data_IF_223341320776
#
_entry.id   IF_223341320776
#
_cell.length_a   1.000
_cell.length_b   1.000
_cell.length_c   1.000
_cell.angle_alpha   90.00
_cell.angle_beta   90.00
_cell.angle_gamma   90.00
#
_symmetry.space_group_name_H-M   'P 1'
#
loop_
_entity.id
_entity.type
_entity.pdbx_description
1 polymer ?
#
# COMPACT_ATOMS: atom_id res chain seq x y z
N UNK A 1 -6.67 22.95 -4.97
CA UNK A 1 -6.69 21.19 -5.90
C UNK A 1 -6.38 21.34 -7.18
N UNK A 2 -6.80 22.50 -8.02
CA UNK A 2 -6.47 23.08 -9.30
C UNK A 2 -4.75 23.36 -9.24
N UNK A 3 -3.99 23.84 -8.74
CA UNK A 3 -2.69 23.59 -8.37
C UNK A 3 -2.08 22.97 -8.92
N UNK A 4 -2.06 21.89 -8.35
CA UNK A 4 -1.23 20.22 -8.55
C UNK A 4 -0.88 20.45 -10.23
N UNK A 5 -2.03 20.43 -10.92
CA UNK A 5 -2.57 20.13 -12.01
C UNK A 5 -1.56 21.43 -13.15
N UNK A 6 -1.33 22.65 -12.43
CA UNK A 6 -0.11 23.66 -13.07
C UNK A 6 0.83 24.06 -12.61
N UNK A 7 1.11 22.81 -11.31
CA UNK A 7 2.90 23.31 -11.06
C UNK A 7 3.84 22.28 -12.05
N UNK A 8 4.93 22.43 -12.39
CA UNK A 8 5.71 21.50 -13.01
C UNK A 8 6.35 20.51 -12.40
N UNK A 9 6.16 19.32 -12.87
CA UNK A 9 6.85 18.11 -12.51
C UNK A 9 7.96 18.32 -11.63
N UNK A 10 8.72 19.35 -11.82
CA UNK A 10 9.87 19.43 -11.15
C UNK A 10 9.90 20.21 -9.98
N UNK A 11 8.84 20.83 -10.11
CA UNK A 11 8.90 21.81 -8.47
C UNK A 11 7.67 20.34 -7.80
N UNK A 12 6.99 20.17 -8.14
CA UNK A 12 6.44 18.56 -7.51
C UNK A 12 7.87 17.61 -6.90
N UNK A 13 8.83 17.37 -8.03
CA UNK A 13 9.52 16.43 -7.33
C UNK A 13 10.55 17.27 -6.76
N UNK A 14 10.96 18.53 -6.49
CA UNK A 14 11.72 19.24 -5.95
C UNK A 14 12.97 18.46 -5.63
N UNK A 15 14.02 18.04 -4.64
CA UNK A 15 15.54 17.70 -4.73
C UNK A 15 15.53 16.40 -5.73
N UNK A 16 14.13 15.76 -5.50
CA UNK A 16 14.84 14.69 -6.92
C UNK A 16 14.30 14.65 -8.15
N UNK A 17 14.09 15.69 -8.55
CA UNK A 17 14.40 15.91 -9.88
C UNK A 17 15.73 15.77 -10.53
N UNK A 18 16.72 16.74 -9.62
CA UNK A 18 17.91 16.13 -9.78
C UNK A 18 19.09 14.54 -9.65
N UNK A 19 18.28 14.07 -8.58
CA UNK A 19 18.29 12.69 -7.89
C UNK A 19 17.95 12.53 -9.77
N UNK A 20 16.95 12.20 -10.21
CA UNK A 20 16.52 11.30 -10.69
C UNK A 20 17.26 11.71 -12.44
N UNK A 21 17.83 13.27 -12.62
CA UNK A 21 18.35 13.44 -14.25
C UNK A 21 19.82 12.52 -13.84
N UNK A 22 20.13 12.60 -12.92
CA UNK A 22 21.32 11.78 -12.43
C UNK A 22 21.44 9.84 -12.23
N UNK A 23 19.88 9.20 -12.48
CA UNK A 23 19.55 8.14 -12.34
C UNK A 23 20.39 7.33 -13.44
N UNK A 24 20.92 6.81 -13.93
CA UNK A 24 21.06 6.10 -15.40
C UNK A 24 19.78 4.80 -15.51
N UNK A 25 19.59 4.39 -16.49
CA UNK A 25 18.89 3.41 -17.28
C UNK A 25 19.01 2.21 -17.80
N UNK A 26 18.71 1.20 -17.72
CA UNK A 26 19.43 0.00 -18.97
C UNK A 26 18.96 0.70 -20.56
N UNK A 27 20.05 1.08 -21.25
CA UNK A 27 19.54 1.42 -22.53
C UNK A 27 18.89 0.85 -23.59
N UNK A 28 18.85 -0.42 -23.28
CA UNK A 28 18.05 -1.58 -24.45
C UNK A 28 16.43 -1.20 -23.63
N UNK A 29 15.90 -0.92 -22.47
CA UNK A 29 14.82 -0.31 -22.43
C UNK A 29 14.37 0.69 -22.19
N UNK A 30 15.14 1.57 -22.33
CA UNK A 30 15.41 3.33 -21.60
C UNK A 30 16.45 4.05 -23.09
N UNK A 31 15.97 3.60 -24.43
CA UNK A 31 16.80 4.74 -25.05
C UNK A 31 16.56 6.20 -24.83
N UNK A 32 16.03 6.74 -24.19
CA UNK A 32 15.77 7.81 -23.52
C UNK A 32 16.74 8.81 -22.61
N UNK A 33 16.92 7.99 -22.17
CA UNK A 33 18.46 8.08 -21.32
C UNK A 33 18.13 7.90 -19.73
N UNK A 34 18.18 9.50 -18.94
CA UNK A 34 17.72 9.57 -17.46
C UNK A 34 16.53 8.76 -17.18
N UNK A 35 16.18 8.85 -15.67
CA UNK A 35 14.47 8.76 -15.09
C UNK A 35 13.76 9.57 -15.16
N UNK A 36 14.95 11.05 -15.00
CA UNK A 36 13.57 12.63 -15.40
C UNK A 36 13.31 12.43 -16.44
N UNK A 37 14.34 12.17 -17.66
CA UNK A 37 14.03 12.04 -19.17
C UNK A 37 12.15 11.66 -19.45
N UNK A 38 12.63 9.88 -19.18
CA UNK A 38 11.50 9.13 -19.23
C UNK A 38 10.24 9.51 -18.39
N UNK A 39 10.20 10.41 -17.14
CA UNK A 39 9.29 10.80 -16.31
C UNK A 39 8.40 11.79 -17.16
N UNK A 40 9.56 12.93 -17.92
CA UNK A 40 8.83 13.68 -18.89
C UNK A 40 7.97 13.08 -20.08
N UNK A 41 7.97 12.31 -21.02
CA UNK A 41 7.81 11.72 -21.95
C UNK A 41 6.50 10.92 -21.39
N UNK A 42 6.57 10.24 -20.14
CA UNK A 42 5.68 9.48 -19.72
C UNK A 42 4.39 10.74 -18.61
N UNK A 43 4.46 12.11 -18.59
CA UNK A 43 3.70 12.84 -17.94
C UNK A 43 3.28 13.32 -19.54
N UNK A 44 3.95 13.49 -20.65
CA UNK A 44 3.22 14.08 -21.78
C UNK A 44 2.39 13.05 -22.36
N UNK A 45 2.61 11.94 -21.97
CA UNK A 45 1.44 11.06 -22.87
C UNK A 45 0.35 10.73 -21.94
N UNK A 46 0.61 10.89 -20.64
CA UNK A 46 -0.49 10.82 -19.58
C UNK A 46 -1.90 12.11 -19.96
N UNK A 47 -1.06 13.22 -19.67
CA UNK A 47 -1.76 14.27 -20.41
C UNK A 47 -2.54 14.61 -21.62
N UNK A 48 -1.94 13.38 -22.92
CA UNK A 48 -2.54 13.63 -24.04
C UNK A 48 -3.57 12.46 -24.12
N UNK A 49 -3.95 11.61 -22.82
CA UNK A 49 -4.72 10.33 -23.10
C UNK A 49 -6.07 10.36 -22.83
N UNK A 50 -6.91 9.86 -23.51
CA UNK A 50 -8.20 9.78 -23.43
C UNK A 50 -8.65 9.57 -21.94
N UNK A 51 -7.80 8.34 -21.12
CA UNK A 51 -8.09 8.13 -19.58
C UNK A 51 -8.23 9.36 -18.95
N UNK A 52 -7.22 10.47 -19.37
CA UNK A 52 -7.27 11.84 -18.38
C UNK A 52 -7.61 12.99 -19.28
N UNK A 53 -7.87 12.94 -19.76
CA UNK A 53 -8.76 13.83 -20.90
C UNK A 53 -10.62 13.76 -20.44
N UNK A 54 -10.94 12.28 -20.31
CA UNK A 54 -12.02 12.44 -20.03
C UNK A 54 -12.64 12.29 -18.50
N UNK A 55 -11.32 12.62 -17.94
CA UNK A 55 -11.55 11.95 -16.34
C UNK A 55 -11.96 13.70 -15.84
N UNK A 56 -12.95 13.15 -14.44
CA UNK A 56 -12.88 14.23 -13.69
C UNK A 56 -11.87 14.68 -12.87
N UNK A 57 -11.78 16.55 -12.74
CA UNK A 57 -10.15 16.84 -12.13
C UNK A 57 -9.47 16.30 -11.10
N UNK A 58 -10.24 15.65 -10.10
CA UNK A 58 -9.82 14.65 -9.39
C UNK A 58 -8.91 13.17 -9.60
N UNK A 59 -9.56 12.74 -10.26
CA UNK A 59 -8.80 11.37 -11.44
C UNK A 59 -7.72 11.75 -12.25
N UNK A 60 -7.65 12.81 -12.49
CA UNK A 60 -6.68 14.15 -13.57
C UNK A 60 -5.54 14.32 -12.76
N UNK A 61 -5.95 14.89 -11.52
CA UNK A 61 -4.83 14.91 -10.23
C UNK A 61 -3.82 13.19 -10.02
N UNK A 62 -4.82 12.67 -9.62
CA UNK A 62 -4.36 11.59 -9.40
C UNK A 62 -3.76 10.47 -10.39
N UNK A 63 -3.68 10.62 -11.73
CA UNK A 63 -3.14 10.47 -12.50
C UNK A 63 -1.67 11.39 -12.76
N UNK A 64 -1.61 12.47 -12.92
CA UNK A 64 -0.80 13.18 -12.64
C UNK A 64 0.25 13.07 -12.04
N UNK A 65 -0.15 13.13 -10.43
CA UNK A 65 0.89 12.80 -9.56
C UNK A 65 1.69 10.86 -9.66
N UNK A 66 0.69 10.40 -10.29
CA UNK A 66 1.06 9.16 -10.21
C UNK A 66 2.22 9.14 -11.33
N UNK A 67 1.87 9.99 -12.48
CA UNK A 67 2.75 10.11 -13.64
C UNK A 67 4.16 10.52 -13.60
N UNK A 68 3.95 11.28 -12.28
CA UNK A 68 5.35 12.34 -11.91
C UNK A 68 5.84 11.06 -10.72
N UNK A 69 5.34 10.55 -10.18
CA UNK A 69 6.49 9.78 -8.80
C UNK A 69 6.32 8.44 -9.22
N UNK A 70 5.94 7.91 -10.39
CA UNK A 70 6.18 6.15 -10.82
C UNK A 70 7.07 5.93 -10.48
N UNK A 71 8.36 6.33 -10.74
CA UNK A 71 9.65 6.44 -11.21
C UNK A 71 10.49 6.59 -10.14
N UNK A 72 10.60 7.61 -9.06
CA UNK A 72 10.64 8.22 -7.91
C UNK A 72 11.64 7.46 -7.07
N UNK A 73 11.63 6.07 -7.11
CA UNK A 73 12.03 4.67 -5.99
C UNK A 73 13.62 4.40 -7.39
N UNK A 74 13.86 4.52 -8.25
CA UNK A 74 14.82 4.14 -9.21
C UNK A 74 16.23 5.02 -8.64
N UNK A 75 15.49 6.83 -8.28
CA UNK A 75 17.14 7.47 -7.52
C UNK A 75 17.54 6.85 -6.33
N UNK A 76 16.98 5.37 -5.75
CA UNK A 76 17.50 4.86 -4.47
C UNK A 76 17.78 3.73 -5.30
N UNK A 77 17.04 2.98 -5.42
CA UNK A 77 17.13 1.48 -6.47
C UNK A 77 18.11 0.96 -6.98
N UNK A 78 18.80 2.05 -7.98
CA UNK A 78 19.33 1.40 -9.23
C UNK A 78 20.85 1.62 -9.04
N UNK A 79 21.32 0.21 -9.39
CA UNK A 79 22.61 -0.04 -9.72
C UNK A 79 23.01 -0.87 -10.57
N UNK A 80 24.75 -0.90 -10.77
CA UNK A 80 25.47 -1.71 -11.40
C UNK A 80 25.24 -2.93 -11.51
N UNK A 81 24.65 -4.37 -11.77
CA UNK A 81 24.62 -5.51 -11.42
C UNK A 81 25.22 -6.25 -13.15
N UNK A 82 26.22 -6.93 -13.15
CA UNK A 82 26.94 -7.67 -14.05
C UNK A 82 26.75 -7.06 -15.52
N UNK A 83 27.10 -5.84 -15.47
CA UNK A 83 27.50 -4.13 -16.53
C UNK A 83 26.01 -3.96 -17.19
N UNK A 84 25.03 -3.96 -16.43
CA UNK A 84 23.86 -3.68 -16.22
C UNK A 84 22.88 -2.89 -15.74
N UNK A 85 22.15 -1.89 -15.69
CA UNK A 85 21.72 -1.07 -15.12
C UNK A 85 20.40 -1.35 -14.48
N UNK A 86 20.10 -1.78 -13.15
CA UNK A 86 19.03 -2.53 -12.59
C UNK A 86 18.36 -1.75 -11.51
N UNK A 87 17.00 -1.54 -11.32
CA UNK A 87 15.75 -0.85 -10.43
C UNK A 87 15.20 -1.77 -9.81
N UNK A 88 16.03 -3.06 -9.12
CA UNK A 88 15.31 -3.70 -7.89
C UNK A 88 14.27 -3.13 -7.14
N UNK A 89 12.47 -3.62 -7.38
CA UNK A 89 11.76 -3.13 -6.41
C UNK A 89 11.20 -1.78 -6.15
N UNK A 90 11.96 -0.54 -7.10
CA UNK A 90 11.57 0.92 -7.47
C UNK A 90 10.01 1.32 -7.51
N UNK A 91 9.46 0.15 -7.77
CA UNK A 91 8.17 0.53 -7.79
C UNK A 91 7.29 0.40 -6.28
N UNK A 92 7.89 -0.32 -5.32
CA UNK A 92 7.19 -0.67 -3.97
C UNK A 92 8.30 1.18 -2.85
N UNK A 93 9.38 0.84 -3.08
CA UNK A 93 10.52 1.94 -2.59
C UNK A 93 9.77 3.46 -2.91
N UNK A 94 9.25 3.64 -4.92
CA UNK A 94 8.74 4.85 -5.40
C UNK A 94 7.56 4.80 -4.51
N UNK A 95 6.56 4.35 -3.99
CA UNK A 95 5.28 4.03 -3.38
C UNK A 95 5.40 4.70 -1.97
N UNK A 96 6.36 4.04 -1.50
CA UNK A 96 6.87 4.36 -0.07
C UNK A 96 7.36 5.66 0.20
N UNK A 97 7.87 6.36 -1.00
CA UNK A 97 8.38 7.87 -0.95
C UNK A 97 7.29 8.77 -1.15
N UNK A 98 6.66 8.22 -2.14
CA UNK A 98 5.56 9.40 -3.07
C UNK A 98 4.64 9.24 -1.57
N UNK A 99 4.15 7.91 -0.85
CA UNK A 99 3.04 8.54 0.63
C UNK A 99 3.57 9.46 1.56
N UNK A 100 5.15 9.52 1.35
CA UNK A 100 5.78 10.75 2.47
C UNK A 100 5.33 11.82 1.93
N UNK A 101 5.74 12.36 0.80
CA UNK A 101 5.68 13.44 -0.13
C UNK A 101 4.46 13.97 -0.04
N UNK A 102 3.77 13.04 0.05
CA UNK A 102 1.59 13.27 -0.30
C UNK A 102 1.26 13.22 0.93
N UNK A 103 1.46 12.63 1.89
CA UNK A 103 1.14 12.86 3.54
C UNK A 103 1.63 14.36 3.93
N UNK A 104 2.84 15.00 3.82
CA UNK A 104 3.50 15.72 4.69
C UNK A 104 3.24 17.49 3.75
N UNK A 105 3.91 17.09 2.61
CA UNK A 105 4.55 18.13 1.60
C UNK A 105 3.13 18.68 1.05
N UNK A 106 1.85 18.08 0.72
CA UNK A 106 0.72 18.00 0.04
C UNK A 106 -0.44 18.13 0.96
N UNK A 107 -0.11 17.64 2.34
CA UNK A 107 -1.36 17.80 3.51
C UNK A 107 -2.39 16.42 2.93
N UNK A 108 -2.16 15.49 2.36
CA UNK A 108 -2.90 14.39 1.90
C UNK A 108 -3.35 13.54 2.79
N UNK A 109 -4.11 13.82 4.09
CA UNK A 109 -4.19 12.94 5.37
C UNK A 109 -5.17 13.49 6.09
N UNK A 110 -5.48 12.80 7.26
CA UNK A 110 -6.63 13.41 8.00
C UNK A 110 -7.89 13.41 7.67
N UNK A 111 -8.33 12.81 6.84
CA UNK A 111 -9.63 12.80 6.02
C UNK A 111 -9.67 11.89 5.22
N UNK A 112 -10.77 11.13 4.88
CA UNK A 112 -10.72 9.72 4.60
C UNK A 112 -10.78 10.02 2.60
N UNK A 113 -10.78 11.16 2.23
CA UNK A 113 -11.14 11.69 1.03
C UNK A 113 -9.53 11.92 0.60
N UNK A 114 -8.96 12.50 1.31
CA UNK A 114 -7.72 12.57 1.48
C UNK A 114 -6.70 11.50 1.40
N UNK A 115 -6.76 10.59 2.34
CA UNK A 115 -5.98 9.66 2.45
C UNK A 115 -6.01 8.60 1.45
N UNK A 116 -7.54 8.72 0.73
CA UNK A 116 -7.99 7.86 -0.61
C UNK A 116 -7.68 8.12 -1.95
N UNK A 117 -7.11 9.53 -1.73
CA UNK A 117 -6.65 10.44 -3.20
C UNK A 117 -4.64 9.98 -2.55
N UNK A 118 -4.31 9.90 -1.76
CA UNK A 118 -2.68 9.73 -1.46
C UNK A 118 -2.27 8.46 -1.81
N UNK A 119 -3.30 7.39 -1.23
CA UNK A 119 -3.19 5.65 -1.35
C UNK A 119 -3.58 5.36 -3.00
N UNK A 120 -4.61 6.26 -3.61
CA UNK A 120 -4.71 5.59 -5.01
C UNK A 120 -3.27 5.70 -5.62
N UNK A 121 -2.56 7.31 -5.58
CA UNK A 121 -1.01 7.18 -6.03
C UNK A 121 -0.24 6.34 -5.76
N UNK A 122 -0.25 6.19 -4.60
CA UNK A 122 0.35 5.12 -3.82
C UNK A 122 0.59 3.71 -4.69
N UNK A 123 -0.35 3.40 -5.00
CA UNK A 123 -1.56 2.28 -5.14
C UNK A 123 -0.64 1.93 -6.72
N UNK A 124 -1.18 3.17 -7.68
CA UNK A 124 -0.57 3.08 -9.20
C UNK A 124 0.64 2.90 -9.08
N UNK A 125 1.70 3.76 -8.19
CA UNK A 125 3.03 3.22 -8.51
C UNK A 125 3.07 2.43 -7.85
N UNK A 126 3.10 1.88 -6.82
CA UNK A 126 3.34 0.58 -6.30
C UNK A 126 3.19 -0.49 -7.94
N UNK A 127 2.05 -0.75 -8.38
CA UNK A 127 1.92 -1.58 -9.49
C UNK A 127 1.83 -1.39 -10.59
N UNK A 128 2.27 0.52 -10.98
CA UNK A 128 2.30 0.53 -12.59
C UNK A 128 3.36 -0.80 -13.60
N UNK A 129 4.06 -1.12 -12.99
CA UNK A 129 4.94 -2.10 -14.03
C UNK A 129 4.13 -3.88 -13.73
N UNK A 130 2.88 -3.66 -13.43
CA UNK A 130 2.02 -5.07 -13.06
C UNK A 130 1.73 -5.61 -14.43
N UNK A 131 0.30 -4.56 -14.89
CA UNK A 131 -0.24 -5.06 -16.20
C UNK A 131 0.52 -5.90 -17.64
N UNK A 132 1.68 -5.57 -17.79
CA UNK A 132 2.56 -5.83 -18.79
C UNK A 132 2.72 -7.42 -18.73
N UNK A 133 2.61 -8.06 -16.88
CA UNK A 133 3.38 -9.53 -16.66
C UNK A 133 1.83 -9.80 -16.19
N UNK A 134 0.41 -9.21 -15.93
CA UNK A 134 -0.30 -10.19 -15.11
C UNK A 134 -1.20 -11.00 -15.77
N UNK A 135 -0.90 -11.31 -17.08
CA UNK A 135 -1.20 -12.45 -17.80
C UNK A 135 -0.16 -13.63 -18.29
N UNK A 136 1.28 -13.45 -17.94
CA UNK A 136 2.13 -14.34 -17.85
C UNK A 136 1.95 -15.69 -17.62
N UNK A 137 1.31 -15.19 -16.36
CA UNK A 137 1.29 -16.32 -14.98
C UNK A 137 0.39 -16.41 -13.90
N UNK A 138 -0.33 -17.48 -13.35
CA UNK A 138 -0.92 -17.72 -12.26
C UNK A 138 -0.57 -16.91 -11.14
N UNK A 139 1.09 -16.22 -11.21
CA UNK A 139 1.62 -15.43 -10.14
C UNK A 139 0.50 -13.94 -10.15
N UNK A 140 1.13 -13.53 -11.48
CA UNK A 140 0.94 -12.54 -12.22
C UNK A 140 -0.67 -12.31 -12.11
N UNK A 141 -1.52 -12.96 -12.46
CA UNK A 141 -3.14 -12.97 -12.18
C UNK A 141 -3.66 -12.77 -10.70
N UNK A 142 -2.59 -13.67 -10.06
CA UNK A 142 -3.55 -13.60 -8.26
C UNK A 142 -2.85 -12.14 -8.23
N UNK A 143 -1.58 -10.63 -8.50
CA UNK A 143 -1.57 -10.02 -8.17
C UNK A 143 -2.18 -9.31 -8.56
N UNK A 144 -2.84 -9.42 -10.16
CA UNK A 144 -4.27 -8.42 -10.52
C UNK A 144 -5.14 -8.56 -9.74
N UNK A 145 -5.52 -9.50 -8.80
CA UNK A 145 -6.95 -9.66 -8.22
C UNK A 145 -6.22 -9.18 -6.55
N UNK A 146 -4.94 -9.10 -6.39
CA UNK A 146 -4.71 -8.04 -5.26
C UNK A 146 -4.39 -6.72 -5.36
N UNK A 147 -4.25 -6.19 -6.28
CA UNK A 147 -4.44 -5.06 -6.77
C UNK A 147 -6.00 -4.16 -7.05
N UNK A 148 -6.35 -4.99 -7.77
CA UNK A 148 -8.14 -5.17 -7.69
C UNK A 148 -8.85 -5.31 -6.47
N UNK A 149 -8.57 -5.62 -5.56
CA UNK A 149 -9.32 -6.34 -4.02
C UNK A 149 -8.63 -4.71 -3.33
N UNK A 150 -7.85 -4.19 -3.59
CA UNK A 150 -7.17 -2.52 -3.02
C UNK A 150 -8.43 -2.05 -2.99
N UNK A 151 -9.12 -1.96 -4.42
CA UNK A 151 -10.32 -0.43 -4.63
C UNK A 151 -11.43 -0.95 -3.74
N UNK A 152 -11.42 -2.11 -2.67
CA UNK A 152 -11.97 -1.84 -1.41
C UNK A 152 -12.07 -0.91 -0.23
N UNK A 153 -10.76 -1.00 -0.53
CA UNK A 153 -10.00 0.10 0.29
C UNK A 153 -9.84 1.74 -0.37
N UNK A 154 -9.50 1.85 -1.35
CA UNK A 154 -9.22 3.53 -1.81
C UNK A 154 -10.02 3.16 -3.15
N UNK A 155 -11.34 3.72 -2.45
CA UNK A 155 -12.24 3.61 -3.82
C UNK A 155 -12.05 4.85 -5.13
N UNK A 156 -10.61 5.71 -4.99
CA UNK A 156 -10.01 5.92 -6.39
C UNK A 156 -8.72 5.27 -6.85
N UNK A 157 -8.85 3.65 -6.51
CA UNK A 157 -7.91 2.85 -7.48
C UNK A 157 -8.84 2.19 -8.50
N UNK A 158 -8.45 2.21 -9.14
CA UNK A 158 -8.80 0.86 -9.93
C UNK A 158 -7.87 0.33 -10.81
N UNK A 159 -8.33 -1.15 -12.31
CA UNK A 159 -7.23 -1.70 -12.52
C UNK A 159 -7.63 -0.82 -13.86
N UNK A 160 -8.61 -0.09 -14.56
CA UNK A 160 -8.61 0.59 -15.35
C UNK A 160 -7.60 2.17 -15.36
N UNK A 161 -7.46 2.53 -13.48
CA UNK A 161 -6.14 3.65 -14.03
C UNK A 161 -5.03 3.20 -13.95
N UNK A 162 -4.88 1.99 -13.38
CA UNK A 162 -3.26 1.13 -13.80
C UNK A 162 -2.69 0.99 -14.99
N UNK A 163 -4.00 0.15 -15.52
CA UNK A 163 -3.54 0.28 -17.03
C UNK A 163 -3.45 1.43 -17.76
N UNK A 164 -4.20 2.51 -17.29
CA UNK A 164 -3.52 4.20 -18.02
C UNK A 164 -2.39 4.27 -17.84
N UNK A 165 -2.18 4.59 -16.58
CA UNK A 165 -0.22 4.63 -15.97
C UNK A 165 0.55 3.87 -17.10
N UNK A 166 -0.01 2.69 -16.88
CA UNK A 166 1.41 1.71 -17.45
C UNK A 166 1.44 1.58 -18.94
N UNK A 167 0.04 2.16 -19.82
CA UNK A 167 0.28 2.70 -20.94
C UNK A 167 1.39 3.47 -21.32
N UNK A 168 1.00 4.52 -20.33
CA UNK A 168 1.68 6.11 -20.56
C UNK A 168 3.16 5.75 -19.97
N UNK A 169 3.34 4.93 -19.23
CA UNK A 169 4.91 4.07 -18.77
C UNK A 169 5.50 3.90 -20.55
N UNK A 170 4.59 2.63 -20.85
CA UNK A 170 5.18 2.24 -22.04
C UNK A 170 5.42 2.98 -23.29
N UNK A 171 4.57 3.99 -23.53
CA UNK A 171 4.53 4.73 -24.56
C UNK A 171 5.93 6.09 -24.27
N UNK A 172 6.05 6.06 -22.89
CA UNK A 172 6.99 7.30 -22.58
C UNK A 172 8.67 6.67 -23.28
N UNK A 173 8.42 5.06 -23.06
CA UNK A 173 10.06 4.30 -23.11
C UNK A 173 10.21 4.71 -24.92
N UNK A 174 11.67 4.85 -25.19
CA UNK A 174 12.11 5.01 -26.54
C UNK A 174 12.77 2.85 -26.53
N UNK A 175 11.73 2.42 -27.51
CA UNK A 175 12.65 0.59 -27.28
C UNK A 175 12.19 -0.20 -28.00
N UNK A 176 12.43 -1.16 -28.15
CA UNK A 176 11.82 -2.50 -29.59
C UNK A 176 11.05 -2.92 -29.09
N UNK A 177 10.34 -3.27 -28.10
CA UNK A 177 9.31 -4.04 -27.51
C UNK A 177 8.22 -3.58 -27.11
N UNK A 178 8.06 -2.21 -27.43
CA UNK A 178 6.80 -1.22 -26.92
C UNK A 178 5.64 -1.86 -27.63
N UNK A 179 5.25 -2.24 -28.87
CA UNK A 179 4.48 -2.54 -29.33
C UNK A 179 4.05 -4.09 -28.22
N UNK A 180 4.24 -4.72 -28.12
CA UNK A 180 4.42 -5.99 -27.07
C UNK A 180 3.87 -5.26 -25.64
N UNK A 181 4.71 -4.65 -25.17
CA UNK A 181 4.18 -4.63 -23.78
C UNK A 181 2.84 -3.87 -24.20
N UNK A 182 2.23 -2.82 -24.74
CA UNK A 182 1.34 -2.65 -25.21
C UNK A 182 0.17 -3.45 -25.64
N UNK A 183 0.19 -4.04 -26.34
CA UNK A 183 -0.68 -5.57 -26.82
C UNK A 183 -1.30 -5.83 -24.91
N UNK A 184 -0.28 -6.25 -24.21
CA UNK A 184 -0.04 -7.22 -23.10
C UNK A 184 -0.63 -6.14 -22.36
N UNK A 185 -0.64 -4.95 -21.96
CA UNK A 185 -1.59 -3.96 -21.12
C UNK A 185 -2.73 -4.04 -21.78
N UNK A 186 -3.11 -4.07 -22.76
CA UNK A 186 -4.85 -3.96 -23.22
C UNK A 186 -4.94 -5.64 -23.14
N UNK A 187 -4.15 -6.58 -23.21
CA UNK A 187 -5.13 -8.06 -22.86
C UNK A 187 -4.91 -8.06 -21.13
N UNK A 188 -4.31 -7.94 -20.43
CA UNK A 188 -4.81 -7.49 -19.15
C UNK A 188 -6.00 -6.62 -18.90
N UNK A 189 -6.44 -5.64 -19.58
CA UNK A 189 -7.47 -4.79 -19.47
C UNK A 189 -8.69 -5.38 -19.96
N UNK A 190 -8.25 -6.60 -20.94
CA UNK A 190 -9.72 -7.65 -20.98
C UNK A 190 -9.81 -8.64 -20.26
N UNK A 191 -8.68 -9.22 -19.80
CA UNK A 191 -8.32 -10.04 -18.82
C UNK A 191 -9.91 -9.45 -17.24
N UNK A 192 -9.38 -8.12 -16.75
CA UNK A 192 -9.57 -7.32 -15.79
C UNK A 192 -11.35 -6.93 -16.27
N UNK A 193 -11.71 -7.05 -17.40
CA UNK A 193 -13.25 -6.79 -17.59
C UNK A 193 -13.89 -7.87 -17.57
N UNK A 194 -13.50 -8.92 -17.98
CA UNK A 194 -13.84 -10.33 -17.77
C UNK A 194 -14.02 -11.05 -16.74
N UNK A 195 -12.98 -10.71 -15.65
CA UNK A 195 -13.00 -10.53 -14.20
C UNK A 195 -14.05 -9.75 -13.51
N UNK A 196 -14.43 -8.74 -14.31
CA UNK A 196 -15.54 -7.63 -13.30
C UNK A 196 -14.92 -6.84 -12.35
N UNK A 197 -13.49 -6.43 -12.56
CA UNK A 197 -12.52 -6.19 -11.56
C UNK A 197 -11.92 -4.82 -12.53
N UNK A 198 -12.71 -4.29 -13.50
CA UNK A 198 -11.49 -3.31 -14.47
C UNK A 198 -12.09 -1.56 -13.82
N UNK A 199 -13.25 -2.00 -13.40
CA UNK A 199 -13.35 -0.36 -13.09
C UNK A 199 -13.71 -0.39 -11.51
N UNK A 200 -13.70 -1.60 -10.75
CA UNK A 200 -13.78 -1.77 -9.10
C UNK A 200 -13.12 -2.95 -8.61
N UNK A 201 -13.00 -3.53 -7.44
CA UNK A 201 -12.95 -4.10 -6.70
C UNK A 201 -13.44 -6.04 -7.22
N UNK A 202 -12.44 -6.73 -7.46
CA UNK A 202 -13.01 -8.24 -8.07
C UNK A 202 -14.40 -8.69 -7.08
N UNK A 203 -15.34 -9.07 -7.39
CA UNK A 203 -16.94 -8.97 -6.42
C UNK A 203 -16.14 -10.25 -5.85
N UNK A 204 -15.79 -10.23 -5.09
CA UNK A 204 -15.55 -11.93 -3.52
C UNK A 204 -17.50 -11.97 -3.51
N UNK A 205 -17.58 -13.85 -3.41
CA UNK A 205 -18.51 -14.16 -2.67
C UNK A 205 -18.95 -13.96 -1.12
N UNK A 206 -17.39 -13.75 -0.83
CA UNK A 206 -17.36 -13.82 0.94
C UNK A 206 -15.96 -13.36 1.77
N UNK A 207 -16.43 -12.79 2.48
CA UNK A 207 -14.28 -12.04 2.87
C UNK A 207 -13.78 -13.50 3.18
N UNK A 208 -14.10 -14.60 3.56
CA UNK A 208 -13.26 -16.06 3.55
C UNK A 208 -12.87 -16.27 2.39
N UNK A 209 -14.05 -16.43 1.40
CA UNK A 209 -13.50 -16.83 0.09
C UNK A 209 -12.24 -15.72 -0.56
N UNK A 210 -12.68 -14.30 -0.68
CA UNK A 210 -11.61 -13.56 -0.67
C UNK A 210 -10.35 -13.76 0.07
N UNK A 211 -10.07 -13.78 1.46
CA UNK A 211 -9.00 -13.82 2.04
C UNK A 211 -8.28 -15.51 1.81
N UNK A 212 -8.92 -16.30 1.12
CA UNK A 212 -8.18 -17.43 1.02
C UNK A 212 -7.55 -17.79 -0.28
N UNK A 213 -8.94 -17.20 -1.54
CA UNK A 213 -8.17 -16.82 -2.74
C UNK A 213 -7.13 -16.04 -2.51
N UNK A 214 -6.69 -14.72 -2.45
CA UNK A 214 -6.11 -13.77 -2.56
C UNK A 214 -4.68 -14.09 -1.39
N UNK A 215 -4.65 -14.95 -0.40
CA UNK A 215 -3.98 -15.44 0.81
C UNK A 215 -2.53 -16.25 -0.43
N UNK A 216 -3.78 -17.02 -1.65
CA UNK A 216 -3.01 -17.97 -2.64
C UNK A 216 -2.93 -19.17 -2.57
N UNK A 217 -4.25 -19.52 -1.83
CA UNK A 217 -5.06 -21.24 -1.90
C UNK A 217 -5.34 -21.15 -2.80
N UNK A 218 -5.41 -22.46 -3.62
CA UNK A 218 -5.95 -22.51 -4.76
C UNK A 218 -7.21 -23.30 -4.64
N UNK A 219 -8.26 -22.02 -4.88
CA UNK A 219 -9.45 -22.36 -4.44
C UNK A 219 -10.45 -21.10 -5.71
N UNK A 220 -11.31 -21.41 -6.08
CA UNK A 220 -12.39 -20.30 -7.09
C UNK A 220 -12.66 -19.24 -6.51
N UNK A 221 -11.91 -18.06 -7.18
CA UNK A 221 -12.85 -16.57 -6.43
C UNK A 221 -14.15 -16.45 -6.85
N UNK A 222 -14.56 -17.29 -7.73
CA UNK A 222 -16.04 -17.14 -7.85
C UNK A 222 -17.55 -17.75 -7.02
N UNK A 223 -16.64 -18.83 -6.45
CA UNK A 223 -17.89 -19.59 -5.20
C UNK A 223 -17.64 -19.49 -3.66
N UNK A 224 -18.47 -19.35 -3.09
CA UNK A 224 -18.28 -19.01 -1.48
C UNK A 224 -17.78 -20.43 -0.76
N UNK A 225 -16.78 -20.32 -0.32
CA UNK A 225 -16.03 -21.08 0.60
C UNK A 225 -16.82 -20.89 1.75
N UNK A 226 -16.64 -22.46 2.05
CA UNK A 226 -17.44 -23.05 3.54
C UNK A 226 -16.30 -22.29 4.88
N UNK A 227 -17.43 -21.51 5.76
CA UNK A 227 -16.35 -20.61 6.88
C UNK A 227 -16.56 -21.33 8.15
N UNK A 228 -15.33 -21.78 8.09
CA UNK A 228 -15.14 -22.96 9.51
C UNK A 228 -14.38 -21.73 10.45
N UNK A 229 -14.37 -20.38 10.34
CA UNK A 229 -13.83 -20.06 11.53
C UNK A 229 -14.53 -19.67 12.83
N UNK A 230 -13.70 -19.57 13.79
CA UNK A 230 -14.56 -19.77 15.33
C UNK A 230 -15.24 -18.30 15.46
N UNK A 231 -13.99 -16.91 15.37
CA UNK A 231 -14.73 -16.27 15.75
C UNK A 231 -13.38 -14.74 15.32
N UNK A 232 -13.61 -13.92 15.55
CA UNK A 232 -12.66 -12.60 15.24
C UNK A 232 -11.35 -12.36 16.11
N UNK A 233 -10.45 -12.04 15.96
CA UNK A 233 -9.48 -11.31 16.24
C UNK A 233 -9.13 -10.03 15.47
N UNK A 234 -8.85 -8.96 16.53
CA UNK A 234 -8.97 -7.96 15.60
C UNK A 234 -7.26 -7.32 15.94
N UNK A 235 -6.58 -7.05 15.01
CA UNK A 235 -5.36 -6.23 14.54
C UNK A 235 -5.41 -4.99 14.16
N UNK A 236 -4.87 -4.13 15.69
CA UNK A 236 -4.60 -2.83 15.19
C UNK A 236 -3.27 -2.36 14.28
N UNK A 237 -3.41 -1.63 13.59
CA UNK A 237 -2.26 -1.10 12.46
C UNK A 237 -2.52 0.68 12.98
N UNK A 238 -1.36 1.79 13.01
CA UNK A 238 -1.23 2.97 12.77
C UNK A 238 -0.28 3.18 14.04
N UNK A 239 0.30 4.50 13.45
CA UNK A 239 1.19 5.07 13.94
C UNK A 239 1.26 5.69 15.49
N UNK A 240 2.17 5.95 16.22
CA UNK A 240 1.82 6.39 17.97
C UNK A 240 0.66 7.77 17.51
N UNK A 241 -0.41 7.90 18.62
CA UNK A 241 -1.01 8.99 18.63
C UNK A 241 -2.06 9.21 17.88
N UNK A 242 -2.45 7.67 16.95
CA UNK A 242 -3.36 7.70 15.64
C UNK A 242 -4.71 7.37 16.65
N UNK A 243 -4.78 7.15 18.38
CA UNK A 243 -5.95 7.08 18.76
C UNK A 243 -6.28 4.99 18.84
N UNK A 244 -5.49 4.52 18.74
CA UNK A 244 -5.80 3.17 18.70
C UNK A 244 -6.17 2.77 20.47
N UNK A 245 -5.97 3.40 21.58
CA UNK A 245 -6.28 2.81 22.49
C UNK A 245 -7.53 3.37 22.40
N UNK A 246 -7.99 4.37 22.18
CA UNK A 246 -9.67 4.87 22.45
C UNK A 246 -10.20 4.53 21.43
N UNK A 247 -10.32 3.96 20.23
CA UNK A 247 -10.77 2.70 19.13
C UNK A 247 -10.93 1.61 19.81
N UNK A 248 -10.41 0.72 20.57
CA UNK A 248 -10.49 -0.78 21.63
C UNK A 248 -11.69 0.12 22.39
N UNK A 249 -10.95 1.17 23.04
CA UNK A 249 -12.65 1.35 24.19
C UNK A 249 -13.85 1.94 23.49
N UNK A 250 -14.07 2.40 22.85
CA UNK A 250 -15.18 2.42 22.24
C UNK A 250 -15.60 1.23 21.44
N UNK A 251 -15.06 0.42 20.67
CA UNK A 251 -15.57 -0.55 19.69
C UNK A 251 -15.30 -2.07 20.45
N UNK A 252 -14.55 -2.40 21.28
CA UNK A 252 -13.93 -3.50 21.31
C UNK A 252 -14.50 -3.06 23.21
N UNK A 253 -14.83 -2.80 24.60
CA UNK A 253 -14.37 -2.76 25.66
C UNK A 253 -14.43 -3.81 26.61
N UNK A 254 -15.32 -4.74 26.06
CA UNK A 254 -15.53 -5.96 26.62
C UNK A 254 -14.17 -7.49 26.11
N UNK A 255 -13.74 -7.00 25.00
CA UNK A 255 -12.60 -7.96 25.18
C UNK A 255 -11.39 -7.76 25.16
N UNK A 256 -10.85 -8.83 25.25
CA UNK A 256 -8.85 -9.12 26.33
C UNK A 256 -8.39 -8.51 24.81
N UNK A 257 -7.54 -7.80 25.86
CA UNK A 257 -6.78 -6.57 24.79
C UNK A 257 -5.28 -7.41 25.22
N UNK A 258 -4.59 -7.78 24.35
CA UNK A 258 -3.22 -7.86 23.97
C UNK A 258 -1.98 -6.37 23.70
N UNK A 259 -1.64 -5.67 24.69
CA UNK A 259 -0.64 -4.64 24.34
C UNK A 259 0.55 -4.60 24.57
N UNK A 260 1.61 -4.88 23.36
CA UNK A 260 2.76 -4.74 23.37
C UNK A 260 3.43 -3.15 24.42
N UNK A 261 2.83 -2.49 24.59
CA UNK A 261 3.16 -1.38 25.28
C UNK A 261 3.21 -1.77 27.00
N UNK A 262 2.14 -2.46 26.82
CA UNK A 262 1.72 -2.79 28.71
C UNK A 262 2.60 -4.13 29.28
N UNK A 263 3.03 -4.96 27.86
CA UNK A 263 3.84 -6.33 28.08
C UNK A 263 5.11 -5.17 28.86
N UNK A 264 5.72 -4.39 27.53
CA UNK A 264 6.90 -3.83 27.91
C UNK A 264 7.28 -2.98 29.31
N UNK A 265 6.16 -3.04 30.05
CA UNK A 265 6.01 -1.94 31.06
C UNK A 265 6.05 -3.14 32.33
N UNK A 266 5.37 -4.33 31.95
CA UNK A 266 5.74 -4.91 32.85
C UNK A 266 7.01 -5.42 32.94
N UNK A 267 7.58 -5.81 31.98
CA UNK A 267 8.72 -6.40 31.60
C UNK A 267 10.48 -5.30 32.13
N UNK A 268 9.51 -3.73 32.53
CA UNK A 268 10.38 -3.08 32.56
C UNK A 268 11.38 -2.52 31.51
N UNK A 269 11.24 -2.83 29.86
CA UNK A 269 12.14 -2.81 28.80
C UNK A 269 12.46 -1.70 28.28
N UNK A 270 13.07 -1.03 28.33
CA UNK A 270 12.87 0.53 27.14
C UNK A 270 12.61 0.61 25.71
N UNK A 271 12.16 1.30 25.00
CA UNK A 271 11.98 0.96 23.87
C UNK A 271 13.09 0.91 22.90
N UNK A 272 14.39 0.96 23.12
CA UNK A 272 15.31 1.32 22.60
C UNK A 272 16.01 -0.59 22.52
N UNK A 273 15.56 -1.20 23.37
CA UNK A 273 16.49 -2.50 23.53
C UNK A 273 15.91 -3.38 22.60
N UNK A 274 15.96 -4.60 22.09
CA UNK A 274 15.41 -5.67 21.10
C UNK A 274 14.45 -6.02 21.77
N UNK A 275 13.43 -5.88 21.17
CA UNK A 275 11.61 -6.29 21.57
C UNK A 275 11.63 -7.56 21.37
N UNK A 276 12.33 -8.81 21.22
CA UNK A 276 11.96 -10.15 20.79
C UNK A 276 11.28 -10.55 22.12
N UNK A 277 11.69 -10.41 23.32
CA UNK A 277 10.75 -11.07 24.56
C UNK A 277 9.56 -10.32 24.92
N UNK A 278 9.05 -9.26 24.58
CA UNK A 278 7.93 -8.76 24.19
C UNK A 278 6.88 -9.25 23.36
N UNK A 279 7.93 -9.56 22.39
CA UNK A 279 6.76 -9.62 21.39
C UNK A 279 6.67 -11.80 21.25
N UNK A 280 7.30 -12.32 22.33
CA UNK A 280 7.28 -13.92 21.82
C UNK A 280 6.23 -13.86 23.28
N UNK A 281 6.24 -13.40 24.70
CA UNK A 281 4.87 -13.50 25.76
C UNK A 281 3.82 -12.79 25.00
N UNK A 282 3.74 -11.57 24.02
CA UNK A 282 2.56 -11.46 23.67
C UNK A 282 2.07 -12.47 22.72
N UNK A 283 2.76 -13.36 21.72
CA UNK A 283 2.37 -14.49 21.22
C UNK A 283 1.89 -15.66 21.96
N UNK A 284 2.73 -15.92 23.21
CA UNK A 284 2.61 -16.63 23.89
C UNK A 284 0.62 -16.41 24.57
N UNK A 285 0.88 -15.29 24.66
CA UNK A 285 -0.88 -14.97 25.55
C UNK A 285 -2.07 -15.03 24.55
N UNK A 286 -1.74 -14.74 23.17
CA UNK A 286 -2.36 -15.00 21.89
C UNK A 286 -3.03 -16.28 21.95
N UNK A 287 -1.74 -17.32 21.82
CA UNK A 287 -2.58 -18.54 21.84
C UNK A 287 -2.86 -19.23 22.72
N UNK A 288 -2.49 -18.67 24.21
CA UNK A 288 -3.49 -19.15 24.70
C UNK A 288 -5.08 -19.03 24.99
N UNK A 289 -5.33 -17.78 24.47
CA UNK A 289 -6.69 -17.00 24.15
C UNK A 289 -6.74 -18.41 22.91
N UNK A 290 -6.71 -18.17 21.60
CA UNK A 290 -7.00 -18.76 20.62
C UNK A 290 -6.93 -20.61 20.60
N UNK A 291 -6.31 -20.76 21.46
CA UNK A 291 -6.30 -22.69 22.02
C UNK A 291 -7.74 -22.86 22.68
N UNK A 292 -8.11 -21.25 23.30
CA UNK A 292 -9.92 -21.45 23.90
C UNK A 292 -10.87 -21.19 22.83
N UNK A 293 -10.79 -20.61 21.55
CA UNK A 293 -11.23 -19.43 20.90
C UNK A 293 -11.79 -18.48 21.12
N UNK A 294 -11.37 -17.61 22.27
CA UNK A 294 -12.06 -16.24 22.75
C UNK A 294 -10.84 -15.53 21.84
N UNK A 295 -11.80 -14.36 21.23
CA UNK A 295 -11.60 -13.24 20.34
C UNK A 295 -10.75 -12.23 21.13
N UNK A 296 -10.04 -11.93 20.39
CA UNK A 296 -9.09 -10.69 21.56
C UNK A 296 -8.74 -9.29 20.63
N UNK A 297 -8.59 -8.36 21.13
CA UNK A 297 -7.68 -7.23 19.97
C UNK A 297 -6.27 -7.22 20.93
N UNK A 298 -5.33 -7.34 19.38
CA UNK A 298 -3.59 -7.53 19.50
C UNK A 298 -3.49 -5.72 19.15
N UNK A 299 -3.31 -5.08 19.84
CA UNK A 299 -2.61 -3.56 20.21
C UNK A 299 -1.04 -3.35 19.85
N UNK A 300 -0.97 -2.88 19.08
CA UNK A 300 0.68 -2.41 18.56
C UNK A 300 0.90 -1.40 17.34
N UNK A 301 1.85 -0.77 16.99
CA UNK A 301 1.74 0.23 15.89
C UNK A 301 1.39 -0.86 14.37
N UNK A 302 2.34 -2.27 14.56
CA UNK A 302 1.88 -2.83 13.34
C UNK A 302 1.89 -2.28 11.93
N UNK A 303 3.27 -1.23 11.66
CA UNK A 303 2.89 -0.64 10.62
C UNK A 303 3.72 -1.45 9.16
N UNK A 304 4.20 -2.74 9.68
CA UNK A 304 4.94 -3.28 8.34
C UNK A 304 4.39 -4.55 7.87
N UNK A 305 4.24 -4.79 6.59
CA UNK A 305 3.09 -6.11 6.04
C UNK A 305 3.84 -7.16 6.77
N UNK A 306 5.74 -7.72 6.88
CA UNK A 306 6.01 -8.59 7.46
C UNK A 306 5.25 -8.72 8.64
N UNK A 307 5.14 -7.65 9.67
CA UNK A 307 4.96 -7.60 11.10
C UNK A 307 3.36 -8.06 10.96
N UNK A 308 2.51 -7.93 10.25
CA UNK A 308 1.30 -7.89 10.25
C UNK A 308 1.20 -9.40 9.83
N UNK A 309 1.33 -9.54 8.66
CA UNK A 309 2.01 -11.21 8.00
C UNK A 309 2.01 -12.29 9.40
N UNK A 310 2.96 -12.19 10.12
CA UNK A 310 3.09 -12.94 11.24
C UNK A 310 2.11 -13.52 11.89
N UNK A 311 1.76 -12.00 12.55
CA UNK A 311 0.33 -12.19 13.38
C UNK A 311 -0.73 -12.75 12.91
N UNK A 312 -0.93 -12.55 11.44
CA UNK A 312 -2.37 -12.61 10.81
C UNK A 312 -2.23 -14.52 10.52
N UNK A 313 -1.02 -14.61 10.07
CA UNK A 313 -0.82 -16.25 9.85
C UNK A 313 -1.09 -17.37 10.96
N UNK A 314 -0.29 -16.39 12.48
CA UNK A 314 -0.57 -17.31 13.35
C UNK A 314 -2.03 -17.27 14.15
N UNK A 315 -2.78 -16.26 14.13
CA UNK A 315 -3.73 -16.02 14.24
C UNK A 315 -5.61 -17.10 13.18
N UNK A 316 -4.55 -17.18 12.12
CA UNK A 316 -5.54 -17.60 11.19
C UNK A 316 -4.80 -19.55 10.92
N UNK A 317 -3.91 -19.41 11.67
CA UNK A 317 -3.57 -21.14 11.87
C UNK A 317 -4.37 -21.94 13.09
N UNK A 318 -4.84 -20.90 13.70
CA UNK A 318 -5.79 -21.49 14.90
C UNK A 318 -7.35 -21.73 14.36
N UNK A 319 -7.60 -20.93 12.86
CA UNK A 319 -9.18 -21.15 12.91
C UNK A 319 -9.51 -19.66 13.61
N UNK A 320 -8.89 -18.60 13.60
CA UNK A 320 -9.71 -17.53 13.62
C UNK A 320 -9.66 -16.38 12.56
N UNK A 321 -10.96 -16.22 12.29
CA UNK A 321 -10.94 -15.05 11.41
C UNK A 321 -10.18 -13.64 11.91
N UNK A 322 -9.58 -12.83 10.70
CA UNK A 322 -8.87 -11.70 11.02
C UNK A 322 -9.09 -10.36 10.87
N UNK A 323 -9.40 -9.33 11.29
CA UNK A 323 -9.61 -8.12 11.52
C UNK A 323 -8.60 -7.63 11.25
N UNK A 324 -8.05 -6.41 10.58
CA UNK A 324 -7.12 -5.33 10.86
C UNK A 324 -7.75 -4.00 10.57
N UNK A 325 -7.42 -3.04 11.51
CA UNK A 325 -8.44 -1.94 11.64
C UNK A 325 -6.63 -1.20 11.24
N UNK A 326 -6.94 0.11 10.85
CA UNK A 326 -5.68 1.29 10.08
C UNK A 326 -6.41 1.86 10.84
N UNK A 327 -5.52 2.91 11.42
CA UNK A 327 -5.93 3.86 12.01
C UNK A 327 -4.97 5.33 11.70
N UNK A 328 -5.69 5.86 11.03
CA UNK A 328 -4.71 7.42 10.70
C UNK A 328 -5.43 8.81 11.27
N UNK A 329 -4.93 9.88 11.66
CA UNK A 329 -5.23 11.35 11.57
C UNK A 329 -3.71 12.01 10.74
N UNK A 330 -4.25 13.38 11.13
CA UNK A 330 -3.72 14.25 10.29
C UNK A 330 -2.34 14.41 11.00
N UNK A 331 -1.35 14.84 10.48
CA UNK A 331 0.55 14.67 10.62
C UNK A 331 0.69 15.64 11.72
N UNK A 332 0.23 16.79 11.87
CA UNK A 332 0.25 18.25 13.17
C UNK A 332 -0.79 17.25 14.27
N UNK A 333 -2.02 17.08 14.03
CA UNK A 333 -2.82 16.88 14.90
C UNK A 333 -1.90 15.14 15.58
N UNK A 334 -1.25 14.41 14.86
CA UNK A 334 -0.72 13.08 15.01
C UNK A 334 0.73 13.51 16.19
N UNK A 335 1.30 14.67 15.82
CA UNK A 335 2.40 14.78 16.85
C UNK A 335 1.83 15.73 17.75
N UNK A 336 1.07 16.51 17.68
CA UNK A 336 0.08 16.63 19.04
C UNK A 336 0.00 15.98 19.75
N UNK A 337 -1.09 15.11 19.44
CA UNK A 337 -1.52 14.19 20.09
C UNK A 337 -0.46 12.97 20.89
N UNK A 338 0.22 12.39 20.13
CA UNK A 338 1.76 11.90 20.66
C UNK A 338 2.43 12.93 21.53
N UNK A 339 2.75 13.64 21.22
CA UNK A 339 3.05 14.78 22.26
C UNK A 339 2.54 14.89 23.93
N UNK A 340 1.06 14.77 24.32
CA UNK A 340 0.77 14.85 25.51
C UNK A 340 0.24 13.38 25.91
N UNK A 341 1.06 12.12 25.42
CA UNK A 341 1.28 11.08 25.93
C UNK A 341 2.04 10.79 26.93
N UNK A 342 2.31 10.67 28.11
CA UNK A 342 2.68 10.30 29.22
C UNK A 342 3.92 9.24 28.39
N UNK A 343 4.37 8.31 27.53
CA UNK A 343 5.58 8.01 27.45
C UNK A 343 5.29 8.26 25.83
N UNK A 344 5.37 9.47 25.67
CA UNK A 344 5.46 10.18 23.94
C UNK A 344 7.01 10.08 22.85
N UNK A 345 6.90 9.26 22.09
CA UNK A 345 8.04 9.04 21.20
C UNK A 345 8.52 10.46 20.56
N UNK A 346 9.69 10.29 20.39
CA UNK A 346 10.58 11.66 19.64
C UNK A 346 9.85 11.61 18.64
N UNK A 347 9.70 13.16 17.95
CA UNK A 347 9.08 13.23 16.61
C UNK A 347 9.65 12.61 15.66
N UNK A 348 11.42 12.63 15.63
CA UNK A 348 12.48 11.84 14.53
C UNK A 348 12.17 10.57 14.85
N UNK A 349 11.22 9.59 15.58
CA UNK A 349 11.02 8.32 15.52
C UNK A 349 9.96 7.98 14.82
N UNK A 350 8.87 9.12 15.25
CA UNK A 350 7.39 8.78 14.34
C UNK A 350 7.93 9.16 13.09
N UNK A 351 8.66 10.44 12.74
CA UNK A 351 8.91 10.35 11.01
C UNK A 351 9.58 9.04 10.34
N UNK A 352 10.74 8.04 11.21
CA UNK A 352 11.10 7.14 10.72
C UNK A 352 10.16 6.23 10.08
N UNK A 353 9.34 6.01 11.35
CA UNK A 353 8.33 4.98 11.65
C UNK A 353 7.64 5.66 10.16
N UNK A 354 7.09 6.30 9.96
CA UNK A 354 6.30 7.16 7.95
C UNK A 354 6.86 6.59 7.54
N UNK A 355 8.06 6.70 7.24
CA UNK A 355 8.93 6.78 6.44
C UNK A 355 8.90 4.48 5.70
N UNK A 356 8.89 3.96 6.67
CA UNK A 356 8.64 2.57 6.74
C UNK A 356 6.77 2.33 6.56
N UNK A 357 6.19 3.12 6.69
CA UNK A 357 4.42 2.59 6.88
C UNK A 357 4.18 2.57 5.20
N UNK A 358 3.48 1.08 5.48
CA UNK A 358 2.74 0.92 4.73
C UNK A 358 1.57 0.29 5.30
N UNK A 359 0.19 0.68 4.40
CA UNK A 359 -1.32 0.73 5.08
C UNK A 359 -1.39 -0.90 4.54
N UNK A 360 -2.22 -1.53 5.41
CA UNK A 360 -2.97 -2.77 5.28
C UNK A 360 -3.50 -3.09 4.12
N UNK A 361 -2.81 -3.89 3.04
CA UNK A 361 -4.03 -4.05 2.05
C UNK A 361 -4.49 -5.26 2.40
N UNK A 362 -6.04 -4.88 1.14
CA UNK A 362 -6.73 -5.39 1.30
C UNK A 362 -7.12 -7.12 1.68
N UNK A 363 -5.74 -8.07 1.16
CA UNK A 363 -5.30 -9.39 0.75
C UNK A 363 -4.42 -10.11 2.19
N UNK A 364 -4.23 -9.09 3.12
CA UNK A 364 -3.49 -9.64 4.20
C UNK A 364 -4.27 -10.14 5.10
N UNK A 365 -5.57 -10.20 5.21
CA UNK A 365 -6.85 -9.99 6.38
C UNK A 365 -8.11 -10.74 5.53
N UNK A 366 -9.03 -11.33 6.39
CA UNK A 366 -10.37 -11.35 6.35
C UNK A 366 -11.01 -10.14 6.17
N UNK A 367 -10.95 -9.19 7.15
CA UNK A 367 -11.45 -8.11 6.62
C UNK A 367 -10.34 -7.16 7.08
N UNK A 368 -10.21 -5.91 6.47
CA UNK A 368 -8.99 -4.88 6.50
C UNK A 368 -10.02 -3.38 6.40
N UNK A 369 -9.87 -2.56 7.40
CA UNK A 369 -10.57 -1.06 7.47
C UNK A 369 -9.54 -0.35 7.30
N UNK A 370 -10.06 0.83 6.98
CA UNK A 370 -8.84 2.25 7.15
C UNK A 370 -10.06 2.88 7.83
N UNK A 371 -9.79 3.86 8.83
CA UNK A 371 -10.25 4.46 9.64
C UNK A 371 -9.48 6.13 9.97
N UNK A 372 -10.06 7.36 9.36
CA UNK A 372 -9.42 8.53 9.58
C UNK A 372 -10.04 8.78 10.99
N UNK A 373 -9.62 9.16 12.18
CA UNK A 373 -9.49 9.99 13.51
C UNK A 373 -9.24 10.60 14.21
#
# INVERSE_FOLDING_TARGET
MNRILQTAPEELLGNLADKMENTPQNPRWHGEGSVLAHTKLVIKAMVESPAFLDADTRTQQILYLAAVFHDIGKARTTRLEDGQWVSPGHARVGAEMARQILWRDFGLCGAPEKQSMREAVCGLIRYHSLPPYAIENESGRLQLLRAAANGELIPFFTVRLLCALSETDALGRICDDKEDMLDRIALCAELAKEAGCYDGPYPFPTAHTAYACLSGKQVSPAYPLYDDTWGEVILLSGLPGTGKDTWIKDNCPDLPMISLDEIRAELKMPPTQKQGKVVDMAREWAKELLRRKQSFVWNATNILPMTRKQQIDLFAAYGASVRVVYLETGWDEQLRRNAERKDAVPESVVSDMLEKLTPPERFEAHRVEWQCV
#
